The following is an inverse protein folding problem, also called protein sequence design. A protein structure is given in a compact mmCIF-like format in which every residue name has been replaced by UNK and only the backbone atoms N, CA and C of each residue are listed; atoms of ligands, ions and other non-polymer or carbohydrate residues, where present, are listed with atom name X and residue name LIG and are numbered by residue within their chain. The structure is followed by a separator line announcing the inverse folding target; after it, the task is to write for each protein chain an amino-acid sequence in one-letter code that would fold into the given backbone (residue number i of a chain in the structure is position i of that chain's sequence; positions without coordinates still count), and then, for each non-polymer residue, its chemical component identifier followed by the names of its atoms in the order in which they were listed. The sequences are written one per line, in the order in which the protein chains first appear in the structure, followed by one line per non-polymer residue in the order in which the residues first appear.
data_IF_112225513251
#
_entry.id   IF_112225513251
#
_cell.length_a   1.000
_cell.length_b   1.000
_cell.length_c   1.000
_cell.angle_alpha   90.00
_cell.angle_beta   90.00
_cell.angle_gamma   90.00
#
_symmetry.space_group_name_H-M   'P 1'
#
loop_
_entity.id
_entity.type
_entity.pdbx_description
1 polymer ?
#
# COMPACT_ATOMS: atom_id res chain seq x y z
N UNK A 1 14.82 -26.89 -5.34
CA UNK A 1 15.04 -25.89 -6.46
C UNK A 1 14.07 -26.03 -7.58
N UNK A 2 13.81 -24.40 -7.82
CA UNK A 2 12.50 -23.95 -8.80
C UNK A 2 11.09 -23.52 -7.97
N UNK A 3 11.45 -23.46 -6.59
CA UNK A 3 10.37 -21.95 -6.39
C UNK A 3 10.62 -21.06 -6.25
N UNK A 4 10.20 -19.92 -6.88
CA UNK A 4 9.78 -18.61 -6.96
C UNK A 4 8.91 -18.37 -6.18
N UNK A 5 9.06 -17.36 -5.35
CA UNK A 5 7.81 -16.63 -4.60
C UNK A 5 7.36 -15.37 -5.15
N UNK A 6 6.25 -14.57 -5.26
CA UNK A 6 5.78 -13.29 -5.97
C UNK A 6 6.18 -12.53 -4.95
N UNK A 7 7.05 -11.88 -4.47
CA UNK A 7 7.52 -11.29 -3.55
C UNK A 7 7.34 -9.66 -3.73
N UNK A 8 6.97 -8.97 -5.29
CA UNK A 8 6.61 -7.75 -5.15
C UNK A 8 5.11 -7.94 -4.98
N UNK A 9 4.19 -8.58 -5.33
CA UNK A 9 3.01 -8.98 -4.70
C UNK A 9 2.96 -9.11 -3.00
N UNK A 10 3.90 -10.07 -2.29
CA UNK A 10 3.50 -9.79 -0.83
C UNK A 10 4.01 -8.32 -0.37
N UNK A 11 5.07 -7.71 -0.89
CA UNK A 11 5.75 -6.46 -0.28
C UNK A 11 4.20 -5.32 -0.72
N UNK A 12 3.51 -5.10 -1.80
CA UNK A 12 2.55 -4.37 -2.37
C UNK A 12 1.44 -4.99 -1.52
N UNK A 13 0.76 -6.09 -0.64
CA UNK A 13 0.19 -6.33 -0.46
C UNK A 13 0.25 -5.98 1.54
N UNK A 14 1.33 -5.95 1.99
CA UNK A 14 1.93 -5.28 3.52
C UNK A 14 1.56 -3.97 3.66
N UNK A 15 2.26 -3.15 2.36
CA UNK A 15 2.34 -2.36 2.31
C UNK A 15 0.51 -1.36 2.59
N UNK A 16 -0.33 -2.25 1.58
CA UNK A 16 -1.40 -1.46 1.53
C UNK A 16 -2.61 -2.26 2.86
N UNK A 17 -2.07 -3.15 3.69
CA UNK A 17 -2.02 -3.27 4.91
C UNK A 17 -1.50 -2.21 5.93
N UNK A 18 -0.52 -2.15 5.60
CA UNK A 18 0.03 -0.31 6.28
C UNK A 18 -0.93 0.96 6.06
N UNK A 19 -0.62 1.24 4.64
CA UNK A 19 -2.04 2.22 4.39
C UNK A 19 -3.84 2.24 5.32
N UNK A 20 -4.24 0.75 5.43
CA UNK A 20 -5.50 0.64 5.89
C UNK A 20 -5.26 0.77 7.65
N UNK A 21 -3.91 0.43 8.48
CA UNK A 21 -4.21 1.20 9.32
C UNK A 21 -3.27 2.71 9.78
N UNK A 22 -3.10 2.88 8.72
CA UNK A 22 -3.08 4.93 8.96
C UNK A 22 -4.22 5.55 8.49
N UNK A 23 -5.11 5.16 7.51
CA UNK A 23 -6.38 5.51 7.46
C UNK A 23 -7.18 5.62 8.54
N UNK A 24 -7.03 4.23 9.95
CA UNK A 24 -7.51 3.80 10.67
C UNK A 24 -7.03 5.24 11.71
N UNK A 25 -5.92 5.51 11.85
CA UNK A 25 -5.79 6.35 12.32
C UNK A 25 -6.24 7.54 12.47
N UNK A 26 -5.62 8.14 10.93
CA UNK A 26 -6.22 9.27 10.45
C UNK A 26 -8.07 9.88 11.11
N UNK A 27 -8.68 8.62 10.63
CA UNK A 27 -10.61 8.45 11.18
C UNK A 27 -10.47 8.74 12.68
N UNK A 28 -9.69 8.16 13.44
CA UNK A 28 -10.06 8.20 15.02
C UNK A 28 -9.41 10.08 15.15
N UNK A 29 -8.48 10.93 14.44
CA UNK A 29 -7.66 12.27 14.61
C UNK A 29 -8.75 12.99 14.10
N UNK A 30 -9.46 12.84 12.67
CA UNK A 30 -10.67 13.90 12.65
C UNK A 30 -11.68 13.70 13.40
N UNK A 31 -12.43 12.47 14.45
CA UNK A 31 -13.35 12.70 15.08
C UNK A 31 -13.08 13.56 16.64
N UNK A 32 -11.50 13.57 16.64
CA UNK A 32 -11.29 14.22 18.27
C UNK A 32 -10.60 15.54 18.34
N UNK A 33 -11.36 16.23 17.11
CA UNK A 33 -11.37 17.45 17.32
C UNK A 33 -12.03 18.57 18.44
N UNK A 34 -11.40 19.17 18.93
CA UNK A 34 -12.31 20.07 20.27
C UNK A 34 -12.09 21.26 20.10
N UNK A 35 -13.20 21.87 20.18
CA UNK A 35 -13.77 23.66 20.16
C UNK A 35 -13.50 23.89 18.81
N UNK A 36 -12.12 24.95 19.02
CA UNK A 36 -11.82 25.61 17.59
C UNK A 36 -10.74 24.99 16.76
N UNK A 37 -9.82 23.89 17.31
CA UNK A 37 -9.06 23.48 16.61
C UNK A 37 -8.96 21.96 16.60
N UNK A 38 -8.33 21.33 16.10
CA UNK A 38 -8.27 20.12 15.76
C UNK A 38 -6.21 19.44 16.00
N UNK A 39 -5.70 19.58 16.89
CA UNK A 39 -4.68 19.49 17.60
C UNK A 39 -3.71 18.14 16.73
N UNK A 40 -4.79 17.03 16.21
CA UNK A 40 -4.20 15.73 15.57
C UNK A 40 -3.81 16.38 14.21
N UNK A 41 -3.60 17.58 13.93
CA UNK A 41 -3.54 17.48 12.48
C UNK A 41 -2.07 17.05 11.85
N UNK A 42 -0.92 17.03 13.00
CA UNK A 42 0.42 16.67 12.58
C UNK A 42 0.34 14.78 12.25
N UNK A 43 -0.23 14.36 13.35
CA UNK A 43 -0.15 12.92 13.07
C UNK A 43 -0.79 12.42 11.74
N UNK A 44 -2.02 13.31 11.26
CA UNK A 44 -2.67 12.89 10.02
C UNK A 44 -2.36 13.57 8.97
N UNK A 45 -1.23 14.97 8.87
CA UNK A 45 -0.46 15.35 7.61
C UNK A 45 0.65 13.53 7.49
N UNK A 46 1.20 13.32 8.85
CA UNK A 46 2.47 12.38 8.81
C UNK A 46 1.48 11.13 8.12
N UNK A 47 0.64 10.92 8.43
CA UNK A 47 0.07 9.20 7.74
C UNK A 47 -0.25 9.31 6.78
N UNK A 48 -1.02 10.38 5.99
CA UNK A 48 -1.11 11.15 4.59
C UNK A 48 -0.29 10.66 3.46
N UNK A 49 0.77 11.46 3.99
CA UNK A 49 1.90 11.71 3.29
C UNK A 49 2.97 10.26 3.19
N UNK A 50 3.26 9.54 4.39
CA UNK A 50 3.32 8.34 4.50
C UNK A 50 2.73 7.36 3.33
N UNK A 51 1.59 7.38 3.33
CA UNK A 51 0.82 6.42 2.58
C UNK A 51 1.18 6.67 1.22
N UNK A 52 0.90 7.97 0.63
CA UNK A 52 1.20 8.58 -0.64
C UNK A 52 2.81 7.76 -0.91
N UNK A 53 3.53 7.56 -0.08
CA UNK A 53 4.89 7.60 -0.48
C UNK A 53 5.22 5.72 -0.68
N UNK A 54 4.44 5.80 0.23
CA UNK A 54 4.64 4.27 0.51
C UNK A 54 3.71 3.60 -0.75
N UNK A 55 2.63 3.72 -1.19
CA UNK A 55 1.92 3.22 -2.48
C UNK A 55 2.70 3.65 -3.78
N UNK A 56 3.39 4.89 -3.74
CA UNK A 56 4.11 5.33 -5.21
C UNK A 56 5.33 4.58 -5.31
N UNK A 57 6.46 4.26 -4.14
CA UNK A 57 7.37 3.46 -4.39
C UNK A 57 6.89 2.25 -4.34
N UNK A 58 5.61 1.04 -3.61
CA UNK A 58 5.26 -0.06 -3.56
C UNK A 58 4.99 0.09 -5.52
N UNK A 59 3.97 0.61 -5.67
CA UNK A 59 3.53 0.77 -7.33
C UNK A 59 4.51 0.61 -8.08
N UNK A 60 5.69 1.39 -8.02
CA UNK A 60 6.29 1.50 -8.99
C UNK A 60 7.23 0.25 -8.75
N UNK A 61 7.52 -0.67 -7.88
CA UNK A 61 8.23 -1.75 -7.93
C UNK A 61 7.48 -2.98 -7.87
N UNK A 62 6.23 -3.05 -7.88
CA UNK A 62 5.45 -3.94 -8.20
C UNK A 62 5.53 -3.87 -9.95
N UNK A 63 5.24 -2.64 -10.45
CA UNK A 63 5.47 -2.46 -12.22
C UNK A 63 6.61 -3.08 -12.57
N UNK A 64 7.38 -2.48 -12.50
CA UNK A 64 9.05 -2.61 -12.75
C UNK A 64 9.44 -4.36 -12.47
N UNK A 65 9.31 -4.46 -11.62
CA UNK A 65 10.04 -5.92 -10.82
C UNK A 65 8.58 -7.16 -11.25
N UNK A 66 7.57 -6.83 -11.05
CA UNK A 66 6.52 -7.99 -11.56
C UNK A 66 5.72 -8.11 -12.83
N UNK A 67 5.20 -6.88 -13.29
CA UNK A 67 4.25 -6.41 -13.55
C UNK A 67 4.70 -6.43 -15.58
N UNK A 68 6.21 -5.90 -15.85
CA UNK A 68 6.40 -5.83 -17.34
C UNK A 68 7.16 -7.02 -17.47
N UNK A 69 6.99 -7.88 -16.66
CA UNK A 69 8.22 -9.22 -16.85
C UNK A 69 6.39 -10.36 -16.80
N UNK A 70 5.54 -9.60 -16.86
CA UNK A 70 4.32 -11.05 -17.07
C UNK A 70 4.36 -11.23 -18.41
N UNK A 71 4.49 -12.55 -18.53
CA UNK A 71 4.34 -13.61 -20.01
C UNK A 71 3.06 -14.41 -19.63
N UNK A 72 2.00 -14.40 -20.27
CA UNK A 72 1.03 -15.45 -20.63
C UNK A 72 1.36 -16.77 -20.81
N UNK A 73 1.07 -17.62 -20.52
CA UNK A 73 1.24 -19.36 -20.52
C UNK A 73 0.22 -19.76 -21.39
N UNK A 74 -0.34 -19.54 -22.51
CA UNK A 74 -1.76 -20.45 -23.22
C UNK A 74 -1.91 -22.19 -22.65
N UNK A 75 -0.80 -22.81 -22.90
CA UNK A 75 -0.70 -24.10 -22.79
C UNK A 75 -1.07 -24.76 -21.74
N UNK A 76 -1.33 -23.70 -20.44
CA UNK A 76 -1.70 -24.03 -19.23
C UNK A 76 -3.30 -23.88 -19.10
N UNK A 77 -3.98 -23.31 -19.88
CA UNK A 77 -4.93 -22.52 -19.45
C UNK A 77 -6.07 -23.61 -20.36
N UNK A 78 -6.73 -24.73 -18.93
CA UNK A 78 -7.58 -25.98 -19.70
C UNK A 78 -8.88 -25.00 -19.63
N UNK A 79 -9.91 -24.53 -20.38
CA UNK A 79 -11.12 -24.08 -20.34
C UNK A 79 -12.09 -25.28 -20.21
#
# INVERSE_FOLDING_TARGET
PGKVNPTQCEALTMVCAQVFGHNTTMTLCVGSGAFQLNVYMPIMIYDFVESCRLLADAMNSFTTHCIDGVEFVPEKLNF
#
